data_IF_138688053883
#
_entry.id   IF_138688053883
#
_cell.length_a   1.000
_cell.length_b   1.000
_cell.length_c   1.000
_cell.angle_alpha   90.00
_cell.angle_beta   90.00
_cell.angle_gamma   90.00
#
_symmetry.space_group_name_H-M   'P 1'
#
loop_
_entity.id
_entity.type
_entity.pdbx_description
1 polymer ?
#
# COMPACT_ATOMS: atom_id res chain seq x y z
N UNK A 1 57.20 27.72 -11.06
CA UNK A 1 56.71 26.67 -10.95
C UNK A 1 57.59 25.69 -11.64
N UNK A 2 58.28 24.63 -11.07
CA UNK A 2 59.36 23.36 -12.78
C UNK A 2 57.79 22.73 -12.93
N UNK A 3 57.81 22.20 -14.02
CA UNK A 3 57.28 21.63 -15.19
C UNK A 3 56.73 19.89 -14.16
N UNK A 4 57.88 19.67 -13.50
CA UNK A 4 57.05 18.72 -13.04
C UNK A 4 56.00 18.90 -11.76
N UNK A 5 56.37 19.84 -10.47
CA UNK A 5 55.18 20.72 -10.23
C UNK A 5 53.52 20.63 -10.90
N UNK A 6 53.85 21.49 -11.91
CA UNK A 6 52.75 21.90 -13.15
C UNK A 6 52.23 20.39 -13.49
N UNK A 7 52.80 19.27 -13.59
CA UNK A 7 52.16 17.45 -13.88
C UNK A 7 51.44 17.19 -12.73
N UNK A 8 52.32 17.15 -11.49
CA UNK A 8 51.53 17.26 -10.56
C UNK A 8 49.87 17.38 -10.38
N UNK A 9 49.94 19.12 -10.14
CA UNK A 9 48.48 19.79 -10.38
C UNK A 9 48.16 19.38 -11.10
N UNK A 10 48.10 19.17 -12.84
CA UNK A 10 47.04 18.90 -13.57
C UNK A 10 46.58 17.68 -13.32
N UNK A 11 47.60 16.14 -13.25
CA UNK A 11 47.27 15.26 -12.85
C UNK A 11 46.13 15.23 -11.73
N UNK A 12 46.46 15.68 -10.36
CA UNK A 12 45.39 16.03 -9.32
C UNK A 12 44.26 16.60 -9.83
N UNK A 13 43.99 17.94 -10.78
CA UNK A 13 43.05 18.21 -11.39
C UNK A 13 42.26 17.15 -12.43
N UNK A 14 42.79 16.81 -12.75
CA UNK A 14 42.03 15.41 -14.19
C UNK A 14 41.94 14.20 -13.02
N UNK A 15 42.53 14.11 -11.54
CA UNK A 15 41.46 12.29 -10.95
C UNK A 15 40.03 13.44 -10.33
N UNK A 16 40.23 14.40 -9.84
CA UNK A 16 38.67 14.83 -9.17
C UNK A 16 37.84 14.88 -10.42
N UNK A 17 38.45 15.39 -11.22
CA UNK A 17 37.02 15.06 -12.71
C UNK A 17 36.61 13.85 -12.83
N UNK A 18 37.63 13.27 -12.81
CA UNK A 18 37.32 11.85 -13.23
C UNK A 18 36.30 11.08 -11.92
N UNK A 19 36.67 11.12 -10.83
CA UNK A 19 35.52 10.95 -10.13
C UNK A 19 34.77 11.56 -9.70
N UNK A 20 34.60 13.01 -10.33
CA UNK A 20 33.11 13.75 -10.23
C UNK A 20 32.31 12.72 -11.36
N UNK A 21 32.80 12.63 -12.83
CA UNK A 21 31.75 11.98 -13.68
C UNK A 21 31.66 10.73 -13.41
N UNK A 22 32.37 9.86 -12.83
CA UNK A 22 32.48 8.21 -11.93
C UNK A 22 30.83 8.28 -11.17
N UNK A 23 31.33 9.12 -10.04
CA UNK A 23 30.21 9.26 -8.93
C UNK A 23 28.84 9.67 -9.57
N UNK A 24 28.99 10.77 -10.85
CA UNK A 24 27.73 11.10 -11.17
C UNK A 24 27.06 9.80 -11.87
N UNK A 25 27.90 8.81 -12.70
CA UNK A 25 27.54 7.72 -13.45
C UNK A 25 26.75 6.60 -12.42
N UNK A 26 26.89 6.61 -11.32
CA UNK A 26 26.79 5.56 -10.39
C UNK A 26 25.69 6.12 -9.88
N UNK A 27 25.62 7.64 -9.43
CA UNK A 27 24.01 8.17 -8.67
C UNK A 27 22.80 7.82 -10.30
N UNK A 28 23.03 7.81 -10.75
CA UNK A 28 22.01 7.69 -12.46
C UNK A 28 21.80 5.91 -12.60
N UNK A 29 23.07 5.03 -11.82
CA UNK A 29 22.68 3.53 -12.15
C UNK A 29 22.01 3.08 -10.42
N UNK A 30 22.50 3.87 -9.55
CA UNK A 30 21.51 3.56 -7.93
C UNK A 30 19.98 4.34 -8.58
N UNK A 31 19.71 4.99 -8.97
CA UNK A 31 18.29 5.96 -8.95
C UNK A 31 17.54 4.64 -10.15
N UNK A 32 18.01 3.97 -11.18
CA UNK A 32 17.59 3.76 -12.25
C UNK A 32 16.88 2.77 -12.33
N UNK A 33 16.59 1.90 -10.88
CA UNK A 33 15.45 0.35 -10.52
C UNK A 33 14.32 1.11 -9.80
N UNK A 34 14.47 1.98 -9.22
CA UNK A 34 13.24 3.19 -9.00
C UNK A 34 12.53 4.24 -9.31
N UNK A 35 13.15 4.79 -11.00
CA UNK A 35 12.31 5.36 -11.78
C UNK A 35 11.67 4.80 -12.95
N UNK A 36 10.22 5.19 -13.40
CA UNK A 36 9.68 4.76 -14.47
C UNK A 36 10.64 4.69 -15.99
N UNK A 37 11.26 5.33 -16.26
CA UNK A 37 11.87 5.81 -17.39
C UNK A 37 13.04 5.78 -17.16
N UNK A 38 14.06 5.10 -17.93
CA UNK A 38 15.67 5.03 -18.21
C UNK A 38 16.29 6.08 -18.55
N UNK A 39 15.07 6.87 -19.51
CA UNK A 39 15.60 8.81 -19.58
C UNK A 39 16.16 9.59 -18.44
N UNK A 40 15.05 9.35 -17.34
CA UNK A 40 14.79 10.45 -15.85
C UNK A 40 16.26 9.84 -15.41
N UNK A 41 16.73 8.51 -15.05
CA UNK A 41 17.99 8.32 -14.83
C UNK A 41 19.21 8.78 -15.45
N UNK A 42 19.77 9.03 -16.45
CA UNK A 42 20.52 9.89 -17.43
C UNK A 42 20.40 11.06 -17.36
N UNK A 43 19.27 11.46 -17.04
CA UNK A 43 18.76 12.94 -16.40
C UNK A 43 19.77 13.65 -15.24
N UNK A 44 19.26 12.51 -14.09
CA UNK A 44 20.00 12.47 -13.13
C UNK A 44 21.74 12.68 -13.01
N UNK A 45 22.08 11.65 -13.99
CA UNK A 45 23.68 11.80 -14.13
C UNK A 45 23.63 13.28 -14.23
N UNK A 46 23.49 13.23 -15.87
CA UNK A 46 24.12 14.35 -16.54
C UNK A 46 24.12 15.42 -15.78
N UNK A 47 22.82 15.95 -15.16
CA UNK A 47 22.40 17.57 -14.26
C UNK A 47 23.48 17.25 -12.82
N UNK A 48 23.62 16.11 -12.62
CA UNK A 48 24.56 16.22 -11.19
C UNK A 48 25.96 16.27 -11.90
N UNK A 49 26.59 15.57 -12.62
CA UNK A 49 27.64 16.30 -13.48
C UNK A 49 28.03 17.21 -13.55
N UNK A 50 26.84 17.97 -14.23
CA UNK A 50 27.13 19.19 -14.82
C UNK A 50 27.61 20.17 -13.48
N UNK A 51 26.49 20.06 -12.51
CA UNK A 51 26.82 20.90 -11.37
C UNK A 51 27.76 20.90 -11.08
N UNK A 52 27.85 19.95 -10.62
CA UNK A 52 29.39 19.06 -9.97
C UNK A 52 30.66 19.45 -10.32
N UNK A 53 30.69 19.59 -11.63
CA UNK A 53 31.59 20.51 -12.71
C UNK A 53 32.01 21.83 -12.84
N UNK A 54 30.61 22.62 -12.66
CA UNK A 54 30.34 24.05 -12.71
C UNK A 54 31.22 24.38 -11.35
N UNK A 55 30.73 23.88 -10.42
CA UNK A 55 30.98 24.46 -9.21
C UNK A 55 32.87 23.94 -8.41
N UNK A 56 33.04 23.14 -9.18
CA UNK A 56 34.55 22.39 -9.30
C UNK A 56 35.39 23.52 -9.93
N UNK A 57 34.85 24.00 -10.73
CA UNK A 57 35.58 25.19 -11.89
C UNK A 57 35.21 26.70 -11.98
N UNK A 58 34.33 26.98 -10.27
CA UNK A 58 34.40 27.97 -9.78
C UNK A 58 35.25 28.50 -9.22
N UNK A 59 36.10 29.71 -8.64
CA UNK A 59 36.98 29.68 -7.77
C UNK A 59 36.67 29.39 -6.23
N UNK A 60 37.02 28.52 -5.59
CA UNK A 60 36.72 28.13 -4.10
C UNK A 60 35.54 29.15 -2.87
N UNK A 61 34.82 29.34 -2.55
CA UNK A 61 34.05 30.25 -1.83
C UNK A 61 33.04 29.36 -1.66
N UNK A 62 33.03 28.01 -1.56
CA UNK A 62 31.74 26.99 -1.11
C UNK A 62 33.05 25.61 -0.93
N UNK A 63 33.00 24.93 0.03
CA UNK A 63 33.12 23.55 0.90
C UNK A 63 33.20 22.64 -0.07
N UNK A 64 33.19 21.83 -0.18
CA UNK A 64 33.20 20.31 -0.60
C UNK A 64 31.96 19.90 -0.25
N UNK A 65 31.97 20.39 1.00
CA UNK A 65 30.72 19.11 1.92
C UNK A 65 29.17 19.81 1.35
N UNK A 66 29.53 21.05 0.83
CA UNK A 66 27.96 22.20 0.80
C UNK A 66 27.80 21.82 -0.86
N UNK A 67 29.08 21.78 -1.74
CA UNK A 67 28.96 21.55 -3.07
C UNK A 67 28.87 20.10 -3.42
N UNK A 68 28.36 19.16 -2.67
CA UNK A 68 27.78 18.08 -3.01
C UNK A 68 26.47 17.65 -2.57
N UNK A 69 26.55 18.79 -1.48
CA UNK A 69 25.16 18.86 -1.04
C UNK A 69 23.81 19.12 -2.13
N UNK A 70 24.52 20.52 -2.88
CA UNK A 70 23.83 20.69 -3.99
C UNK A 70 23.77 20.42 -5.14
N UNK A 71 24.57 19.52 -5.22
CA UNK A 71 24.56 18.41 -6.70
C UNK A 71 23.65 17.46 -6.19
N UNK A 72 23.68 16.82 -4.91
CA UNK A 72 22.50 15.79 -4.50
C UNK A 72 21.13 16.18 -4.33
N UNK A 73 20.80 17.98 -3.75
CA UNK A 73 19.51 18.49 -3.83
C UNK A 73 19.07 18.89 -5.64
N UNK A 74 20.36 18.62 -6.38
CA UNK A 74 19.88 19.08 -7.88
C UNK A 74 19.40 17.80 -8.70
N UNK A 75 19.92 16.86 -8.04
CA UNK A 75 19.46 15.49 -8.53
C UNK A 75 18.24 15.05 -7.80
N UNK A 76 18.37 15.08 -6.76
CA UNK A 76 16.89 15.34 -6.26
C UNK A 76 15.83 15.92 -6.99
N UNK A 77 15.31 16.97 -7.10
CA UNK A 77 14.51 18.04 -8.00
C UNK A 77 14.66 17.50 -9.38
N UNK A 78 15.54 16.92 -9.66
CA UNK A 78 15.36 15.82 -11.32
C UNK A 78 14.66 14.87 -11.13
N UNK A 79 14.62 14.15 -9.97
CA UNK A 79 14.08 12.85 -9.59
C UNK A 79 12.81 13.31 -9.44
N UNK A 80 12.22 14.48 -8.58
CA UNK A 80 10.72 15.14 -8.29
C UNK A 80 9.86 15.16 -9.87
N UNK A 81 10.76 16.34 -10.53
CA UNK A 81 10.40 16.87 -11.40
C UNK A 81 9.86 15.20 -12.98
N UNK A 82 10.37 14.35 -12.93
CA UNK A 82 10.07 13.28 -13.43
C UNK A 82 9.15 12.42 -13.33
N UNK A 83 8.89 12.19 -12.18
CA UNK A 83 7.90 11.78 -11.52
C UNK A 83 7.69 12.34 -10.18
N UNK A 84 6.16 13.00 -9.60
CA UNK A 84 5.77 13.76 -8.76
C UNK A 84 5.51 12.60 -7.55
N UNK A 85 5.43 11.26 -7.68
CA UNK A 85 4.94 10.25 -6.53
C UNK A 85 6.27 9.62 -6.23
N UNK A 86 5.74 9.10 -4.92
CA UNK A 86 6.87 8.12 -4.05
C UNK A 86 7.76 9.81 -3.36
N UNK A 87 7.59 10.63 -3.14
CA UNK A 87 8.76 11.62 -2.53
C UNK A 87 9.44 11.29 -1.58
N UNK A 88 9.19 10.24 -0.45
CA UNK A 88 9.67 9.27 0.66
C UNK A 88 11.08 8.89 0.14
N UNK A 89 10.13 8.09 -1.13
CA UNK A 89 11.46 7.00 -1.49
C UNK A 89 12.78 7.83 -2.46
N UNK A 90 12.83 8.70 -2.90
CA UNK A 90 13.37 10.11 -3.84
C UNK A 90 14.42 10.68 -2.76
N UNK A 91 13.78 11.61 -1.60
CA UNK A 91 14.64 12.08 -0.17
C UNK A 91 15.48 10.52 0.10
N UNK A 92 15.05 9.40 0.45
CA UNK A 92 15.72 8.17 0.99
C UNK A 92 16.98 7.68 -0.30
N UNK A 93 16.81 7.45 -1.45
CA UNK A 93 18.04 7.43 -2.54
C UNK A 93 18.75 8.87 -2.84
N UNK A 94 18.25 9.87 -2.34
CA UNK A 94 19.32 11.20 -2.59
C UNK A 94 20.12 11.70 -1.36
N UNK A 95 19.61 11.32 -0.14
CA UNK A 95 20.30 10.88 1.19
C UNK A 95 21.06 10.05 1.23
N UNK A 96 20.51 8.44 0.67
CA UNK A 96 21.64 7.35 1.34
C UNK A 96 22.70 7.53 0.19
N UNK A 97 22.70 7.75 -1.12
CA UNK A 97 23.81 8.21 -2.15
C UNK A 97 24.69 9.12 -1.55
N UNK A 98 24.17 10.22 -1.08
CA UNK A 98 24.82 11.20 -0.29
C UNK A 98 26.10 10.54 0.28
N UNK A 99 25.51 9.83 1.58
CA UNK A 99 26.35 9.50 2.34
C UNK A 99 27.07 8.05 1.93
N UNK A 100 26.62 7.12 1.04
CA UNK A 100 27.39 5.94 0.09
C UNK A 100 28.51 6.73 -0.12
N UNK A 101 28.66 7.75 -0.99
CA UNK A 101 29.70 8.72 -1.77
C UNK A 101 30.76 8.91 -0.60
N UNK A 102 30.41 9.93 0.42
CA UNK A 102 31.21 10.04 1.17
C UNK A 102 32.17 9.03 2.05
N UNK A 103 31.51 8.49 2.68
CA UNK A 103 32.23 7.22 3.31
C UNK A 103 32.84 6.14 1.94
N UNK A 104 32.42 5.73 1.29
CA UNK A 104 33.16 4.93 0.43
C UNK A 104 34.52 5.66 -0.61
N UNK A 105 34.59 7.10 -0.65
CA UNK A 105 35.43 7.91 -1.14
C UNK A 105 36.56 8.16 0.06
N UNK A 106 35.94 8.28 1.13
CA UNK A 106 36.87 8.61 2.64
C UNK A 106 37.71 6.78 2.15
N UNK A 107 36.76 5.70 2.75
CA UNK A 107 37.43 4.66 2.37
C UNK A 107 38.65 4.76 1.83
N UNK A 108 38.46 4.73 0.15
CA UNK A 108 39.15 4.81 -0.72
C UNK A 108 40.68 5.86 -0.30
N UNK A 109 40.55 6.89 0.28
CA UNK A 109 41.49 8.15 0.28
C UNK A 109 42.71 7.19 1.51
N UNK A 110 41.62 6.68 2.28
CA UNK A 110 42.51 6.09 3.69
C UNK A 110 43.53 4.84 3.16
N UNK A 111 42.91 4.15 2.42
CA UNK A 111 44.15 2.89 1.61
C UNK A 111 45.38 3.77 0.66
N UNK A 112 44.58 4.61 -0.17
CA UNK A 112 45.22 5.60 -1.23
C UNK A 112 46.56 6.28 0.02
N UNK A 113 46.39 6.88 0.77
CA UNK A 113 47.17 7.43 2.07
C UNK A 113 48.12 6.22 2.13
N UNK A 114 48.24 5.66 2.75
CA UNK A 114 48.81 4.22 3.49
C UNK A 114 49.72 3.70 2.00
N UNK A 115 49.31 3.71 0.97
CA UNK A 115 50.70 3.16 -0.19
C UNK A 115 51.02 4.34 -0.92
N UNK A 116 50.40 5.48 -0.95
CA UNK A 116 50.92 6.82 -1.04
C UNK A 116 52.14 7.27 -0.08
N UNK A 117 52.09 7.15 1.45
CA UNK A 117 53.07 7.25 2.02
C UNK A 117 54.30 6.40 1.53
N UNK A 118 53.94 4.61 1.44
CA UNK A 118 54.75 4.00 1.33
C UNK A 118 55.76 3.83 -0.10
N UNK A 119 55.12 4.23 -0.83
CA UNK A 119 55.60 4.40 -2.41
C UNK A 119 56.34 5.34 -2.84
N UNK A 120 55.55 6.60 -2.65
CA UNK A 120 55.76 8.28 -3.19
C UNK A 120 57.18 8.60 -2.20
N UNK A 121 56.33 8.77 -0.40
CA UNK A 121 57.28 9.76 -0.12
C UNK A 121 58.31 8.75 0.71
N UNK A 122 58.73 7.68 0.56
CA UNK A 122 59.71 6.85 1.32
C UNK A 122 60.61 6.89 0.20
N UNK A 123 60.32 7.20 -1.00
CA UNK A 123 61.42 7.50 -1.78
C UNK A 123 61.68 8.57 -2.48
N UNK A 124 61.69 9.68 -1.69
CA UNK A 124 61.85 11.05 -2.20
C UNK A 124 63.40 11.15 -2.55
N UNK A 125 63.86 11.36 -3.78
CA UNK A 125 65.11 12.40 -3.46
C UNK A 125 65.18 13.02 -4.93
N UNK A 126 65.94 14.18 -4.88
CA UNK A 126 66.06 15.12 -5.92
C UNK A 126 66.32 14.69 -7.34
N UNK A 127 67.02 13.19 -7.53
CA UNK A 127 67.36 12.79 -8.65
C UNK A 127 66.62 11.75 -9.21
N UNK A 128 65.29 11.71 -8.76
CA UNK A 128 64.47 10.59 -8.61
C UNK A 128 62.99 11.01 -9.05
N UNK A 129 62.76 12.27 -9.18
CA UNK A 129 61.61 13.33 -9.14
C UNK A 129 60.54 12.79 -10.27
N UNK A 130 61.05 12.04 -11.53
CA UNK A 130 60.43 11.33 -12.50
C UNK A 130 59.55 9.83 -12.17
N UNK A 131 60.90 9.61 -11.86
CA UNK A 131 59.95 8.23 -10.85
C UNK A 131 58.82 8.46 -9.93
N UNK A 132 59.26 9.26 -8.44
CA UNK A 132 58.09 10.15 -8.09
C UNK A 132 56.79 10.34 -8.49
N UNK A 133 56.89 10.96 -9.72
CA UNK A 133 55.54 11.43 -10.48
C UNK A 133 55.47 10.00 -10.78
N UNK A 134 55.91 9.19 -11.61
CA UNK A 134 55.20 8.25 -12.49
C UNK A 134 54.38 7.19 -11.41
N UNK A 135 55.33 7.17 -9.66
CA UNK A 135 54.44 6.45 -8.65
C UNK A 135 53.30 7.14 -8.10
N UNK A 136 53.33 8.22 -8.47
CA UNK A 136 51.98 9.51 -7.93
C UNK A 136 50.74 9.16 -8.87
N UNK A 137 51.28 9.43 -10.11
CA UNK A 137 50.20 9.11 -10.81
C UNK A 137 49.34 7.68 -10.74
N UNK A 138 50.52 6.31 -10.59
CA UNK A 138 50.10 5.06 -9.83
C UNK A 138 49.00 5.00 -8.87
N UNK A 139 49.30 5.49 -7.85
CA UNK A 139 48.22 6.13 -6.46
C UNK A 139 47.09 6.53 -7.03
N UNK A 140 47.13 7.92 -7.97
CA UNK A 140 45.79 8.15 -8.31
C UNK A 140 45.43 7.41 -9.15
N UNK A 141 45.68 6.41 -9.73
CA UNK A 141 44.72 5.37 -10.79
C UNK A 141 44.54 4.79 -9.65
N UNK A 142 44.80 3.56 -8.91
CA UNK A 142 44.83 3.59 -7.67
C UNK A 142 43.31 3.77 -6.64
N UNK A 143 43.42 5.12 -6.62
CA UNK A 143 42.59 5.65 -5.50
C UNK A 143 41.22 5.48 -6.43
N UNK A 144 41.53 6.00 -7.75
CA UNK A 144 39.92 5.98 -8.71
C UNK A 144 39.33 4.95 -8.75
N UNK A 145 40.32 3.32 -9.15
CA UNK A 145 39.73 2.00 -9.06
C UNK A 145 39.06 1.95 -7.68
N UNK A 146 39.64 2.05 -6.53
CA UNK A 146 39.22 1.86 -5.24
C UNK A 146 37.62 2.83 -4.91
N UNK A 147 37.88 3.48 -5.50
CA UNK A 147 36.52 4.02 -5.02
C UNK A 147 35.31 3.74 -5.95
N UNK A 148 35.53 3.13 -7.49
CA UNK A 148 35.09 2.87 -8.12
C UNK A 148 33.96 1.04 -7.86
N UNK A 149 35.64 0.32 -7.30
CA UNK A 149 35.06 -1.12 -6.32
C UNK A 149 33.77 -1.04 -5.28
N UNK A 150 34.49 -0.08 -4.31
CA UNK A 150 33.94 0.04 -3.02
C UNK A 150 32.65 1.12 -2.88
N UNK A 151 31.72 2.13 -4.08
CA UNK A 151 31.06 2.54 -4.84
C UNK A 151 29.72 1.66 -5.61
N UNK A 152 30.36 0.62 -6.11
CA UNK A 152 29.87 -0.44 -7.28
C UNK A 152 29.53 -1.26 -6.29
N UNK A 153 30.06 -1.88 -5.04
CA UNK A 153 29.57 -2.96 -4.01
C UNK A 153 28.89 -1.97 -3.61
N UNK A 154 29.04 -1.15 -2.85
CA UNK A 154 27.78 -0.65 -1.78
C UNK A 154 26.26 -0.57 -2.47
N UNK A 155 26.54 0.24 -3.84
CA UNK A 155 25.18 0.07 -4.68
C UNK A 155 24.49 -1.05 -4.98
N UNK A 156 25.29 -2.21 -5.41
CA UNK A 156 24.89 -3.24 -6.16
C UNK A 156 24.27 -3.94 -4.92
N UNK A 157 24.94 -4.18 -3.53
CA UNK A 157 24.40 -4.65 -2.81
C UNK A 157 23.06 -3.54 -1.89
N UNK A 158 22.90 -2.74 -1.89
CA UNK A 158 21.55 -1.95 -1.72
C UNK A 158 20.64 -2.62 -2.71
N UNK A 159 20.68 -2.03 -3.86
CA UNK A 159 20.16 -2.41 -4.94
C UNK A 159 19.78 -4.21 -5.33
N UNK A 160 20.42 -4.48 -4.94
CA UNK A 160 19.91 -6.35 -4.05
C UNK A 160 19.22 -6.44 -3.34
N UNK A 161 19.13 -5.67 -2.00
CA UNK A 161 18.43 -5.80 -0.97
C UNK A 161 17.47 -5.26 -0.84
N UNK A 162 17.22 -4.05 -1.38
CA UNK A 162 15.93 -3.55 -1.50
C UNK A 162 14.83 -3.90 -2.78
N UNK A 163 14.02 -4.55 -2.30
CA UNK A 163 13.08 -5.66 -3.34
C UNK A 163 11.96 -4.39 -3.90
N UNK A 164 11.15 -3.75 -2.66
CA UNK A 164 9.76 -2.73 -3.08
C UNK A 164 10.05 -1.76 -3.60
N UNK A 165 10.64 -2.10 -4.80
CA UNK A 165 11.49 -0.12 -5.50
C UNK A 165 10.36 0.51 -6.06
N UNK A 166 8.86 -0.32 -6.54
CA UNK A 166 8.09 0.51 -7.10
C UNK A 166 6.99 0.78 -5.84
N UNK A 167 7.15 0.41 -5.14
CA UNK A 167 5.57 0.86 -3.95
C UNK A 167 5.89 1.60 -2.82
N UNK A 168 4.77 2.42 -2.79
CA UNK A 168 4.68 4.06 -2.07
C UNK A 168 5.81 3.45 -0.62
N UNK A 169 6.43 4.77 -0.18
CA UNK A 169 7.23 4.27 0.92
C UNK A 169 6.61 5.22 2.05
N UNK A 170 6.32 5.27 3.23
CA UNK A 170 5.62 5.79 3.97
C UNK A 170 7.28 7.06 4.97
N UNK A 171 6.39 8.28 5.35
CA UNK A 171 7.45 8.90 6.22
C UNK A 171 7.84 8.20 7.15
N UNK A 172 7.15 7.26 7.88
CA UNK A 172 7.94 6.49 8.84
C UNK A 172 9.03 5.36 8.04
N UNK A 173 8.68 5.19 7.12
CA UNK A 173 10.15 3.85 6.34
C UNK A 173 10.83 4.53 6.34
N UNK A 174 10.68 6.15 5.76
CA UNK A 174 11.96 6.97 5.20
C UNK A 174 12.50 7.25 6.30
N UNK A 175 12.35 7.67 7.38
CA UNK A 175 12.83 8.08 8.21
C UNK A 175 13.65 6.74 9.02
N UNK A 176 13.16 5.86 9.13
CA UNK A 176 14.14 4.24 9.34
C UNK A 176 15.10 3.81 8.62
N UNK A 177 15.08 4.43 7.27
CA UNK A 177 16.28 3.75 6.54
C UNK A 177 17.11 4.98 5.88
N UNK A 178 16.37 6.43 6.77
CA UNK A 178 17.70 7.32 6.43
C UNK A 178 18.71 7.72 7.77
N UNK A 179 18.32 6.88 9.05
CA UNK A 179 18.90 7.26 10.17
C UNK A 179 20.28 7.15 10.11
N UNK A 180 20.19 5.60 9.57
CA UNK A 180 22.06 5.01 9.45
C UNK A 180 22.90 5.97 8.86
N UNK A 181 22.45 6.25 7.73
CA UNK A 181 23.12 7.41 6.44
C UNK A 181 23.51 8.78 6.89
N UNK A 182 22.45 8.99 7.66
CA UNK A 182 22.81 10.68 8.62
C UNK A 182 23.69 10.09 9.63
N UNK A 183 23.55 9.31 9.94
CA UNK A 183 24.65 8.71 11.24
C UNK A 183 25.89 8.24 10.70
N UNK A 184 26.10 7.75 9.60
CA UNK A 184 27.25 7.41 8.71
C UNK A 184 28.05 9.07 8.42
N UNK A 185 27.52 10.03 8.21
CA UNK A 185 27.90 11.02 7.38
C UNK A 185 28.09 12.21 8.44
N UNK A 186 27.47 12.12 9.62
CA UNK A 186 27.75 13.10 10.69
C UNK A 186 29.10 12.54 11.89
N UNK A 187 29.14 11.02 11.74
CA UNK A 187 30.77 10.76 12.16
C UNK A 187 31.48 11.45 11.33
N UNK A 188 31.45 10.77 9.60
CA UNK A 188 32.58 11.56 8.73
C UNK A 188 32.80 12.67 9.07
N UNK A 189 31.62 13.81 9.34
CA UNK A 189 31.76 15.26 9.72
C UNK A 189 32.96 15.65 11.06
N UNK A 190 32.43 14.57 11.99
CA UNK A 190 33.39 14.69 13.31
C UNK A 190 34.69 14.43 13.05
N UNK A 191 35.15 13.40 12.41
CA UNK A 191 36.26 12.87 11.93
C UNK A 191 37.23 13.55 11.56
N UNK A 192 36.81 14.30 10.33
CA UNK A 192 37.06 15.31 9.24
C UNK A 192 37.20 16.92 10.24
N UNK A 193 36.74 16.76 11.03
CA UNK A 193 36.96 18.67 12.15
C UNK A 193 37.49 18.34 12.99
N UNK A 194 37.92 16.72 13.56
CA UNK A 194 38.93 16.73 14.43
C UNK A 194 40.21 16.96 13.86
N UNK A 195 40.53 16.64 12.44
CA UNK A 195 41.35 16.36 11.58
C UNK A 195 42.10 18.19 11.30
N UNK A 196 41.15 18.67 10.88
CA UNK A 196 41.23 19.73 10.53
C UNK A 196 41.48 20.63 11.88
N UNK A 197 41.07 20.51 12.84
CA UNK A 197 41.14 21.22 14.00
C UNK A 197 42.69 20.88 14.64
N UNK A 198 43.34 19.78 14.26
CA UNK A 198 44.72 19.01 14.78
C UNK A 198 45.38 19.80 14.07
N UNK A 199 45.41 19.51 12.87
CA UNK A 199 46.58 20.25 11.76
C UNK A 199 46.63 21.52 12.03
N UNK A 200 45.54 22.40 12.53
CA UNK A 200 45.63 23.88 12.28
C UNK A 200 46.16 24.44 13.88
N UNK A 201 46.17 23.33 14.54
CA UNK A 201 46.27 24.26 15.87
C UNK A 201 47.75 23.27 16.70
N UNK A 202 48.84 22.22 15.94
CA UNK A 202 49.59 21.86 16.04
C UNK A 202 50.54 21.81 14.92
N UNK A 203 50.12 22.22 13.22
CA UNK A 203 50.94 22.01 12.00
C UNK A 203 51.02 20.90 11.39
N UNK A 204 50.61 19.55 12.14
CA UNK A 204 51.13 17.91 12.16
C UNK A 204 49.72 17.11 11.47
N UNK A 205 50.06 16.79 11.00
CA UNK A 205 48.66 15.76 10.19
C UNK A 205 48.42 15.13 11.61
N UNK A 206 47.25 14.33 11.94
CA UNK A 206 46.97 13.90 12.80
C UNK A 206 47.22 12.28 12.09
N UNK A 207 47.37 11.99 11.63
CA UNK A 207 47.09 10.75 11.20
C UNK A 207 48.74 9.91 10.87
N UNK A 208 49.56 10.89 10.93
CA UNK A 208 51.35 11.14 10.91
C UNK A 208 51.62 10.61 12.20
N UNK A 209 50.84 11.30 13.03
CA UNK A 209 51.72 11.47 14.55
C UNK A 209 50.72 10.54 15.22
N UNK A 210 49.46 9.71 14.82
CA UNK A 210 48.59 8.61 15.36
C UNK A 210 48.36 7.45 14.25
N UNK A 211 49.31 6.87 14.07
CA UNK A 211 48.79 5.94 13.29
C UNK A 211 47.21 5.15 12.73
N UNK A 212 47.28 4.59 14.72
CA UNK A 212 45.81 3.76 14.53
C UNK A 212 44.63 4.98 14.01
N UNK A 213 44.26 5.92 14.57
CA UNK A 213 43.42 6.98 14.03
C UNK A 213 43.04 6.72 12.06
N UNK A 214 44.04 6.46 11.54
CA UNK A 214 43.56 6.12 10.39
C UNK A 214 42.89 4.83 10.54
N UNK A 215 43.58 3.76 11.00
CA UNK A 215 42.92 2.45 10.92
C UNK A 215 41.20 2.66 11.42
N UNK A 216 41.37 2.88 12.37
CA UNK A 216 40.02 3.85 13.16
C UNK A 216 38.91 4.56 12.08
N UNK A 217 39.14 5.17 11.73
CA UNK A 217 38.34 6.20 10.70
C UNK A 217 37.86 5.58 9.15
N UNK A 218 38.61 4.57 8.92
CA UNK A 218 38.49 3.66 8.20
C UNK A 218 37.24 2.35 8.47
N UNK A 219 37.69 1.96 9.42
CA UNK A 219 36.89 1.04 10.47
C UNK A 219 35.56 1.95 10.46
N UNK A 220 35.28 2.75 10.71
CA UNK A 220 33.89 3.51 11.05
C UNK A 220 33.34 3.57 9.66
N UNK A 221 33.84 3.96 8.71
CA UNK A 221 33.37 4.16 7.05
C UNK A 221 33.00 2.96 7.11
N UNK A 222 33.55 1.86 7.17
CA UNK A 222 32.99 0.53 7.34
C UNK A 222 31.95 0.11 7.99
N UNK A 223 32.11 0.21 9.13
CA UNK A 223 30.62 0.16 10.15
C UNK A 223 29.72 0.36 9.43
N UNK A 224 29.15 1.96 8.92
CA UNK A 224 28.52 2.95 8.34
C UNK A 224 27.91 2.37 7.23
N UNK A 225 28.37 1.86 6.34
CA UNK A 225 28.44 1.57 4.83
C UNK A 225 27.52 -0.33 5.64
N UNK A 226 28.08 -0.62 6.05
CA UNK A 226 27.22 -2.54 6.96
C UNK A 226 26.38 -1.55 7.26
N UNK A 227 26.00 -0.65 8.11
CA UNK A 227 25.03 -0.67 9.09
C UNK A 227 23.97 -0.07 7.69
N UNK A 228 23.72 0.65 7.03
CA UNK A 228 22.93 0.85 5.94
C UNK A 228 22.17 -0.12 5.56
N UNK A 229 23.35 -1.27 5.20
CA UNK A 229 22.92 -2.60 4.16
C UNK A 229 22.02 -3.36 5.51
N UNK A 230 22.46 -3.52 6.43
CA UNK A 230 22.09 -4.52 7.30
C UNK A 230 20.35 -3.80 7.97
N UNK A 231 20.33 -2.48 7.74
CA UNK A 231 18.87 -1.49 8.33
C UNK A 231 17.97 -1.85 7.19
N UNK A 232 18.12 -1.71 5.87
CA UNK A 232 17.29 -1.86 4.59
C UNK A 232 17.29 -3.52 4.44
N UNK A 233 18.19 -4.53 4.84
CA UNK A 233 17.68 -5.64 4.65
C UNK A 233 16.43 -5.93 6.66
N UNK A 234 17.14 -5.45 7.16
CA UNK A 234 16.27 -5.80 8.26
C UNK A 234 14.34 -5.33 7.96
N UNK A 235 14.98 -3.99 7.28
CA UNK A 235 13.42 -3.76 6.84
C UNK A 235 12.34 -4.28 5.58
N UNK A 236 13.40 -4.95 4.55
CA UNK A 236 12.86 -6.07 3.53
C UNK A 236 12.48 -7.33 4.61
N UNK A 237 13.04 -7.78 5.44
CA UNK A 237 12.32 -8.76 6.06
C UNK A 237 10.88 -8.35 6.49
N UNK A 238 10.81 -7.27 7.55
CA UNK A 238 9.91 -7.00 8.52
C UNK A 238 8.70 -6.59 7.15
N UNK A 239 8.84 -6.05 5.93
CA UNK A 239 8.09 -5.85 5.10
C UNK A 239 6.99 -7.16 4.75
N UNK A 240 8.23 -7.75 4.56
CA UNK A 240 7.43 -9.55 3.73
C UNK A 240 7.09 -10.03 4.98
N UNK A 241 7.16 -10.08 5.81
CA UNK A 241 6.88 -10.50 7.28
C UNK A 241 5.30 -9.77 7.26
N UNK A 242 5.26 -8.54 6.91
CA UNK A 242 3.85 -7.93 7.13
C UNK A 242 2.55 -8.37 6.26
N UNK A 243 3.43 -8.38 4.92
CA UNK A 243 2.49 -8.42 4.06
C UNK A 243 1.74 -9.76 4.26
N UNK A 244 2.60 -10.39 4.79
CA UNK A 244 2.36 -12.66 4.67
C UNK A 244 1.47 -12.23 5.98
N UNK A 245 1.98 -11.70 6.91
CA UNK A 245 0.28 -11.52 8.35
C UNK A 245 -1.12 -10.94 7.56
N UNK A 246 -0.52 -9.82 6.71
CA UNK A 246 -2.37 -9.37 5.95
C UNK A 246 -2.89 -10.39 5.05
N UNK A 247 -2.14 -11.75 4.49
CA UNK A 247 -2.36 -12.28 3.79
C UNK A 247 -3.20 -13.35 4.24
N UNK A 248 -2.19 -14.00 5.36
CA UNK A 248 -3.25 -14.77 6.47
C UNK A 248 -4.01 -14.57 7.03
N UNK A 249 -4.23 -13.00 7.62
CA UNK A 249 -5.82 -12.29 8.17
C UNK A 249 -6.73 -12.10 7.05
N UNK A 250 -6.99 -12.13 5.70
CA UNK A 250 -7.77 -12.33 4.80
C UNK A 250 -8.34 -13.80 4.43
N UNK A 251 -7.08 -14.75 4.61
CA UNK A 251 -7.36 -16.38 4.50
C UNK A 251 -8.25 -16.58 5.92
N UNK A 252 -8.10 -15.81 6.82
CA UNK A 252 -9.03 -16.54 8.41
C UNK A 252 -10.25 -15.74 8.29
N UNK A 253 -10.32 -14.21 7.69
CA UNK A 253 -11.57 -13.88 7.37
C UNK A 253 -12.77 -14.75 6.49
N UNK A 254 -11.95 -14.80 5.28
CA UNK A 254 -12.67 -15.57 3.99
C UNK A 254 -13.11 -17.00 4.88
N UNK A 255 -12.21 -17.41 5.60
CA UNK A 255 -12.50 -19.14 6.55
C UNK A 255 -13.80 -18.46 7.26
N UNK A 256 -13.88 -17.89 7.98
CA UNK A 256 -14.76 -17.52 9.07
C UNK A 256 -16.27 -16.96 8.14
N UNK A 257 -16.48 -16.14 7.13
CA UNK A 257 -17.43 -15.98 6.11
C UNK A 257 -18.09 -17.37 5.55
N UNK A 258 -17.44 -18.13 5.51
CA UNK A 258 -17.63 -19.15 4.61
C UNK A 258 -18.29 -20.05 5.71
N UNK A 259 -17.29 -20.37 6.83
CA UNK A 259 -18.38 -21.15 7.93
C UNK A 259 -19.23 -20.45 8.60
N UNK A 260 -19.51 -19.28 8.18
CA UNK A 260 -21.12 -18.78 8.53
C UNK A 260 -21.98 -18.94 7.37
N UNK A 261 -21.68 -19.55 6.60
CA UNK A 261 -22.43 -19.39 5.53
C UNK A 261 -22.77 -21.12 5.54
N UNK A 262 -22.13 -22.10 5.85
CA UNK A 262 -22.24 -23.56 5.99
C UNK A 262 -23.37 -23.67 7.21
N UNK A 263 -23.36 -22.96 8.30
CA UNK A 263 -24.22 -22.82 9.35
C UNK A 263 -25.41 -22.72 8.67
N UNK A 264 -25.77 -21.62 8.31
CA UNK A 264 -27.04 -21.49 7.24
C UNK A 264 -27.90 -22.37 6.73
N UNK A 265 -26.71 -22.78 5.64
CA UNK A 265 -26.80 -23.96 5.15
C UNK A 265 -27.20 -25.31 5.84
N UNK A 266 -27.06 -25.53 6.57
CA UNK A 266 -27.68 -26.53 7.58
C UNK A 266 -28.22 -26.47 8.20
N UNK A 267 -28.56 -24.88 9.08
CA UNK A 267 -30.25 -24.63 9.46
C UNK A 267 -31.45 -24.72 7.86
N UNK A 268 -30.97 -24.18 6.98
CA UNK A 268 -31.80 -24.46 6.38
C UNK A 268 -32.54 -25.81 5.98
N UNK A 269 -31.71 -27.11 5.43
CA UNK A 269 -31.61 -28.67 5.34
C UNK A 269 -32.38 -28.92 6.62
N UNK A 270 -32.19 -28.79 8.26
CA UNK A 270 -32.97 -29.06 9.25
C UNK A 270 -34.39 -28.56 8.99
N UNK A 271 -34.49 -27.16 8.76
CA UNK A 271 -36.08 -26.67 8.01
C UNK A 271 -36.46 -27.46 7.33
N UNK A 272 -36.08 -27.61 6.14
CA UNK A 272 -36.58 -28.47 5.48
C UNK A 272 -37.65 -29.37 5.71
N UNK A 273 -35.92 -30.83 6.66
CA UNK A 273 -36.19 -31.91 6.89
C UNK A 273 -37.40 -31.86 7.50
N UNK A 274 -37.60 -31.12 8.93
CA UNK A 274 -38.58 -31.10 9.02
C UNK A 274 -40.06 -30.67 9.02
N UNK A 275 -40.07 -30.18 7.71
CA UNK A 275 -41.03 -29.49 6.70
C UNK A 275 -41.50 -30.99 6.06
N UNK A 276 -40.91 -31.42 5.46
CA UNK A 276 -40.85 -33.01 5.30
C UNK A 276 -41.61 -34.40 5.82
N UNK A 277 -41.23 -33.78 6.93
CA UNK A 277 -41.70 -34.80 8.11
C UNK A 277 -42.99 -34.69 8.27
N UNK A 278 -43.48 -33.49 8.57
CA UNK A 278 -44.35 -33.07 8.99
C UNK A 278 -46.08 -33.00 7.50
N UNK A 279 -45.02 -33.15 6.84
CA UNK A 279 -46.01 -33.00 5.35
C UNK A 279 -46.18 -34.73 5.60
N UNK A 280 -45.35 -35.54 5.83
CA UNK A 280 -45.18 -36.62 5.85
C UNK A 280 -46.04 -37.08 6.62
N UNK A 281 -46.32 -36.92 8.25
CA UNK A 281 -47.31 -37.38 8.67
C UNK A 281 -49.09 -36.18 8.25
N UNK A 282 -49.35 -35.20 7.70
CA UNK A 282 -50.29 -34.85 7.02
C UNK A 282 -50.65 -35.79 6.16
N UNK A 283 -50.09 -36.28 4.75
CA UNK A 283 -50.30 -37.33 3.75
C UNK A 283 -50.89 -38.63 4.57
N UNK A 284 -50.04 -39.55 5.73
CA UNK A 284 -50.65 -40.31 6.68
C UNK A 284 -51.67 -40.55 7.13
N UNK A 285 -52.02 -39.34 7.53
CA UNK A 285 -53.56 -38.26 8.51
C UNK A 285 -54.43 -39.06 7.24
N UNK A 286 -54.10 -38.47 5.95
CA UNK A 286 -55.31 -38.32 4.95
C UNK A 286 -55.41 -39.75 4.35
N UNK A 287 -54.13 -40.66 4.37
CA UNK A 287 -54.26 -42.29 4.16
C UNK A 287 -55.40 -42.71 4.64
N UNK A 288 -55.27 -42.41 5.85
CA UNK A 288 -55.77 -43.23 7.01
C UNK A 288 -57.68 -42.91 6.96
N UNK A 289 -57.91 -41.41 7.01
CA UNK A 289 -59.34 -40.95 6.59
C UNK A 289 -60.07 -41.94 5.42
N UNK A 290 -59.27 -41.54 4.48
CA UNK A 290 -59.21 -42.17 3.09
C UNK A 290 -60.11 -43.63 3.08
N UNK A 291 -59.15 -44.48 3.72
CA UNK A 291 -59.29 -45.98 4.12
C UNK A 291 -59.96 -46.55 5.04
N UNK A 292 -59.85 -45.42 5.64
CA UNK A 292 -61.92 -46.00 6.53
C UNK A 292 -63.15 -45.14 6.14
N UNK A 293 -63.29 -44.77 4.38
CA UNK A 293 -64.07 -44.25 4.27
C UNK A 293 -64.63 -42.89 4.99
N UNK A 294 -63.98 -42.62 5.78
CA UNK A 294 -64.52 -40.89 6.16
C UNK A 294 -64.13 -40.06 5.31
N UNK A 295 -65.16 -39.93 4.45
CA UNK A 295 -64.54 -38.72 3.26
C UNK A 295 -64.84 -37.14 4.03
N UNK A 296 -66.14 -37.46 4.59
CA UNK A 296 -66.46 -35.81 4.94
C UNK A 296 -64.87 -35.51 5.89
N UNK A 297 -64.29 -36.03 7.22
CA UNK A 297 -63.69 -35.62 7.86
C UNK A 297 -62.22 -35.92 6.98
N UNK A 298 -61.81 -36.29 5.97
CA UNK A 298 -61.04 -36.04 4.96
C UNK A 298 -61.01 -34.79 4.32
N UNK A 299 -62.39 -34.43 3.98
CA UNK A 299 -62.36 -33.07 3.22
C UNK A 299 -62.38 -31.96 4.13
N UNK A 300 -63.15 -31.75 5.55
CA UNK A 300 -62.36 -30.98 6.80
C UNK A 300 -61.29 -31.03 6.86
N UNK A 301 -60.35 -32.21 6.77
CA UNK A 301 -59.16 -32.16 7.14
C UNK A 301 -58.33 -31.29 6.06
N UNK A 302 -58.35 -31.52 4.87
CA UNK A 302 -57.69 -30.98 3.74
C UNK A 302 -58.36 -29.31 3.78
N UNK A 303 -59.27 -28.74 4.28
CA UNK A 303 -59.75 -27.40 4.40
C UNK A 303 -59.10 -26.53 5.23
N UNK A 304 -58.80 -27.52 6.42
CA UNK A 304 -58.09 -27.09 7.28
C UNK A 304 -56.82 -27.53 7.09
N UNK A 305 -55.91 -27.67 6.56
CA UNK A 305 -54.27 -27.93 6.51
C UNK A 305 -54.45 -26.98 4.94
N UNK A 306 -55.35 -26.85 3.82
CA UNK A 306 -55.31 -25.61 2.94
C UNK A 306 -55.98 -24.03 3.86
N UNK A 307 -56.45 -23.97 4.58
CA UNK A 307 -56.40 -22.68 5.35
C UNK A 307 -55.49 -22.72 6.27
N UNK A 308 -54.89 -23.30 6.85
CA UNK A 308 -53.01 -23.09 7.32
C UNK A 308 -52.83 -23.05 6.60
N UNK A 309 -52.64 -23.11 4.98
CA UNK A 309 -51.20 -22.97 4.13
C UNK A 309 -51.85 -21.97 3.73
N UNK A 310 -53.36 -21.62 3.23
CA UNK A 310 -53.05 -19.98 3.16
C UNK A 310 -53.37 -18.57 4.23
N UNK A 311 -53.17 -19.24 4.99
CA UNK A 311 -52.92 -18.34 5.61
C UNK A 311 -51.03 -17.88 6.32
N UNK A 312 -50.44 -18.94 5.02
CA UNK A 312 -48.72 -18.83 5.42
C UNK A 312 -49.05 -18.81 3.92
N UNK A 313 -49.84 -18.82 3.07
CA UNK A 313 -49.55 -18.40 1.28
C UNK A 313 -49.62 -16.72 1.32
N UNK A 314 -48.77 -16.26 0.17
CA UNK A 314 -48.14 -15.57 0.26
C UNK A 314 -49.50 -14.61 -0.72
N UNK A 315 -50.30 -13.33 0.42
CA UNK A 315 -50.62 -12.16 -0.76
C UNK A 315 -49.42 -11.71 -1.43
N UNK A 316 -48.00 -12.04 -1.37
CA UNK A 316 -47.44 -11.83 -2.65
C UNK A 316 -46.96 -12.41 -3.42
N UNK A 317 -46.57 -12.20 -4.76
CA UNK A 317 -46.68 -12.90 -5.80
C UNK A 317 -45.67 -12.06 -6.85
N UNK A 318 -44.40 -11.99 -6.27
CA UNK A 318 -43.32 -11.27 -6.96
C UNK A 318 -42.79 -12.12 -8.19
N UNK A 319 -42.85 -13.18 -8.62
CA UNK A 319 -42.03 -14.32 -10.00
C UNK A 319 -41.19 -15.13 -9.43
N UNK A 320 -40.40 -15.05 -8.08
CA UNK A 320 -39.75 -15.71 -7.22
C UNK A 320 -39.80 -16.45 -6.48
N UNK A 321 -39.95 -17.51 -5.89
CA UNK A 321 -40.33 -18.29 -4.55
C UNK A 321 -39.14 -17.70 -3.44
N UNK A 322 -38.18 -17.49 -3.53
CA UNK A 322 -37.38 -16.87 -2.93
C UNK A 322 -37.90 -15.62 -2.33
N UNK A 323 -37.75 -14.65 -2.97
CA UNK A 323 -38.15 -13.63 -2.81
C UNK A 323 -39.71 -13.46 -2.33
N UNK A 324 -40.40 -14.10 -2.33
CA UNK A 324 -41.67 -14.40 -1.95
C UNK A 324 -41.94 -14.53 -0.62
N UNK A 325 -40.74 -15.82 -0.13
CA UNK A 325 -40.44 -16.00 1.39
C UNK A 325 -39.99 -14.81 2.17
N UNK A 326 -38.93 -14.44 1.51
CA UNK A 326 -38.37 -13.32 2.18
C UNK A 326 -39.57 -11.84 2.45
N UNK A 327 -39.90 -11.74 1.50
CA UNK A 327 -41.24 -10.47 1.70
C UNK A 327 -42.32 -10.70 2.80
N UNK A 328 -42.63 -12.18 3.11
CA UNK A 328 -43.58 -12.94 3.62
C UNK A 328 -42.85 -12.62 4.75
N UNK A 329 -42.27 -12.87 5.39
CA UNK A 329 -41.65 -12.83 6.63
C UNK A 329 -41.13 -11.46 7.12
N UNK A 330 -41.04 -10.71 6.05
CA UNK A 330 -41.08 -9.65 6.54
C UNK A 330 -42.28 -8.47 6.26
N UNK A 331 -43.19 -8.82 6.30
CA UNK A 331 -44.96 -8.33 5.82
C UNK A 331 -45.52 -8.58 7.37
N UNK A 332 -45.02 -10.14 7.80
CA UNK A 332 -45.61 -10.55 9.00
C UNK A 332 -44.90 -10.12 10.28
N UNK A 333 -43.45 -9.44 9.90
CA UNK A 333 -42.94 -8.78 11.14
C UNK A 333 -43.34 -7.74 11.10
N UNK A 334 -43.63 -6.99 9.98
CA UNK A 334 -44.14 -5.94 10.27
C UNK A 334 -45.80 -5.53 10.63
N UNK A 335 -46.54 -6.42 10.53
CA UNK A 335 -47.57 -6.51 11.01
C UNK A 335 -48.29 -6.47 12.60
N UNK A 336 -46.63 -7.72 13.18
CA UNK A 336 -46.34 -7.96 14.71
C UNK A 336 -45.75 -6.78 15.32
N UNK A 337 -45.16 -5.45 14.36
CA UNK A 337 -45.19 -4.13 14.92
C UNK A 337 -45.68 -3.21 14.69
N UNK A 338 -46.80 -3.07 14.11
CA UNK A 338 -48.14 -2.39 13.66
C UNK A 338 -47.48 -1.46 12.80
N UNK A 339 -46.59 -1.99 11.67
CA UNK A 339 -45.84 -0.84 10.40
C UNK A 339 -46.51 -1.42 9.14
N UNK A 340 -47.20 -0.54 8.50
CA UNK A 340 -47.98 -0.46 7.27
C UNK A 340 -46.74 -0.79 6.16
N UNK A 341 -46.63 -2.14 5.62
CA UNK A 341 -45.83 -2.67 4.36
C UNK A 341 -46.75 -2.69 3.00
N UNK A 342 -46.36 -2.06 2.11
CA UNK A 342 -46.34 -2.37 0.78
C UNK A 342 -45.53 -3.11 -0.02
N UNK A 343 -45.71 -3.84 -0.94
CA UNK A 343 -45.23 -4.29 -1.80
C UNK A 343 -45.62 -4.11 -3.13
N UNK A 344 -44.78 -3.56 -4.14
CA UNK A 344 -45.01 -3.33 -5.46
C UNK A 344 -43.84 -3.77 -6.26
N UNK A 345 -43.35 -5.15 -5.78
CA UNK A 345 -42.19 -5.47 -6.22
C UNK A 345 -42.04 -7.05 -7.39
N UNK A 346 -41.81 -6.61 -8.11
CA UNK A 346 -41.71 -7.31 -9.66
C UNK A 346 -40.42 -8.08 -9.92
N UNK A 347 -40.02 -9.75 -9.74
CA UNK A 347 -38.67 -10.30 -9.84
C UNK A 347 -38.91 -10.09 -11.48
N UNK A 348 -37.80 -9.47 -12.59
CA UNK A 348 -37.43 -9.74 -13.81
C UNK A 348 -36.99 -10.96 -14.55
N UNK A 349 -38.03 -11.18 -14.74
CA UNK A 349 -38.27 -12.58 -15.80
C UNK A 349 -36.83 -12.21 -16.90
N UNK A 350 -36.75 -13.81 -17.05
CA UNK A 350 -35.49 -13.44 -18.66
C UNK A 350 -34.45 -12.77 -18.70
N UNK A 351 -33.45 -13.13 -17.02
CA UNK A 351 -32.25 -11.89 -17.12
C UNK A 351 -31.24 -12.66 -16.33
N UNK A 352 -30.00 -12.21 -16.39
CA UNK A 352 -29.38 -13.04 -15.42
C UNK A 352 -28.69 -12.30 -14.21
N UNK A 353 -30.51 -11.95 -13.43
CA UNK A 353 -29.69 -11.60 -12.12
C UNK A 353 -30.04 -13.18 -11.23
N UNK A 354 -29.23 -13.44 -10.61
CA UNK A 354 -29.75 -14.71 -9.39
C UNK A 354 -30.68 -14.13 -8.56
N UNK A 355 -31.54 -14.77 -7.80
CA UNK A 355 -32.76 -14.50 -7.31
C UNK A 355 -31.81 -14.78 -5.50
N UNK A 356 -30.08 -15.82 -5.71
CA UNK A 356 -29.50 -15.61 -4.92
C UNK A 356 -28.71 -13.78 -3.88
N UNK A 357 -28.29 -13.21 -5.53
CA UNK A 357 -28.12 -12.16 -5.12
C UNK A 357 -29.02 -10.97 -4.91
N UNK A 358 -30.07 -11.07 -5.30
CA UNK A 358 -31.15 -10.32 -4.97
C UNK A 358 -31.58 -10.71 -3.48
N UNK A 359 -31.63 -11.85 -3.21
CA UNK A 359 -32.25 -11.89 -1.87
C UNK A 359 -31.29 -11.53 -0.79
N UNK A 360 -29.82 -11.31 -0.73
CA UNK A 360 -28.89 -10.52 -0.21
C UNK A 360 -29.13 -9.15 -0.22
N UNK A 361 -29.32 -8.36 -0.95
CA UNK A 361 -29.92 -7.43 -1.19
C UNK A 361 -31.16 -6.90 -0.76
N UNK A 362 -32.56 -7.74 -0.98
CA UNK A 362 -33.60 -7.50 -0.24
C UNK A 362 -33.55 -7.92 1.44
N UNK A 363 -32.64 -8.90 1.80
CA UNK A 363 -32.44 -9.07 3.49
C UNK A 363 -31.98 -7.96 3.84
N UNK A 364 -31.10 -6.95 3.30
CA UNK A 364 -29.21 -6.35 3.95
C UNK A 364 -30.77 -4.63 4.06
N UNK A 365 -31.31 -4.61 2.87
CA UNK A 365 -32.09 -3.25 2.81
C UNK A 365 -33.51 -3.59 3.48
N UNK A 366 -34.15 -4.49 3.87
CA UNK A 366 -35.68 -4.54 4.83
C UNK A 366 -35.22 -4.47 5.96
N UNK A 367 -34.09 -5.13 6.59
CA UNK A 367 -33.60 -5.35 7.89
C UNK A 367 -33.30 -3.48 8.14
N UNK A 368 -32.55 -3.12 7.25
CA UNK A 368 -31.95 -1.81 7.41
C UNK A 368 -33.39 -0.63 7.93
N UNK A 369 -34.50 -1.36 7.21
CA UNK A 369 -35.53 -0.40 7.09
C UNK A 369 -36.65 -0.66 8.70
N UNK A 370 -36.88 -2.35 9.17
CA UNK A 370 -37.49 -2.95 10.00
C UNK A 370 -36.60 -2.15 11.54
N UNK A 371 -35.31 -2.01 11.39
CA UNK A 371 -34.43 -1.35 12.28
C UNK A 371 -34.68 0.36 12.65
N UNK A 372 -34.72 0.82 11.66
CA UNK A 372 -34.80 2.49 11.42
C UNK A 372 -36.42 2.83 11.13
N UNK A 373 -37.39 2.18 10.81
CA UNK A 373 -38.59 3.13 10.78
C UNK A 373 -39.43 3.36 11.83
N UNK A 374 -39.84 4.36 11.92
CA UNK A 374 -40.00 5.09 13.09
C UNK A 374 -41.31 6.80 12.85
N UNK A 375 -41.64 6.95 13.39
CA UNK A 375 -42.97 8.37 13.42
C UNK A 375 -44.38 7.81 13.59
N UNK A 376 -45.67 8.44 13.57
CA UNK A 376 -46.86 8.16 14.14
C UNK A 376 -47.29 7.35 13.12
N UNK A 377 -47.11 7.42 11.85
CA UNK A 377 -47.79 6.70 10.76
C UNK A 377 -46.46 5.77 10.40
N UNK A 378 -45.72 4.85 10.76
CA UNK A 378 -44.63 3.90 10.56
C UNK A 378 -45.23 2.89 9.16
N UNK A 379 -44.34 3.16 8.43
CA UNK A 379 -44.41 2.51 7.00
C UNK A 379 -43.53 2.25 6.34
N UNK A 380 -42.95 0.74 6.07
CA UNK A 380 -41.69 0.42 4.67
C UNK A 380 -42.66 0.42 3.28
N UNK A 381 -42.24 0.86 2.07
CA UNK A 381 -42.59 0.45 1.10
C UNK A 381 -41.72 0.05 -0.36
N UNK A 382 -41.64 -1.05 -1.28
CA UNK A 382 -41.09 -1.58 -1.81
C UNK A 382 -41.25 -1.69 -3.08
N UNK A 383 -40.92 -1.07 -4.33
CA UNK A 383 -41.57 -1.39 -5.88
C UNK A 383 -40.11 -1.49 -6.31
N UNK A 384 -40.87 -2.03 -7.91
CA UNK A 384 -39.56 -2.39 -8.55
C UNK A 384 -39.50 -1.85 -9.79
N UNK A 385 -38.94 -1.23 -11.23
CA UNK A 385 -39.36 -1.30 -12.43
C UNK A 385 -37.97 -1.97 -13.13
N UNK A 386 -38.44 -1.97 -14.37
CA UNK A 386 -37.59 -2.48 -15.51
C UNK A 386 -37.67 -1.17 -16.62
N UNK A 387 -36.98 -1.21 -17.31
CA UNK A 387 -36.76 -0.40 -18.40
C UNK A 387 -35.62 -1.13 -19.26
N UNK A 388 -36.03 -2.12 -20.35
CA UNK A 388 -34.57 -2.81 -20.99
C UNK A 388 -33.76 -3.35 -20.19
N UNK A 389 -32.73 -2.93 -20.51
CA UNK A 389 -31.45 -3.57 -19.51
C UNK A 389 -31.26 -3.07 -17.82
N UNK A 390 -31.94 -2.17 -17.44
CA UNK A 390 -32.22 -1.35 -16.37
C UNK A 390 -33.17 -2.41 -15.45
N UNK A 391 -32.34 -2.54 -14.24
CA UNK A 391 -33.50 -2.78 -13.09
C UNK A 391 -33.52 -1.80 -12.30
N UNK A 392 -34.57 -1.29 -11.80
CA UNK A 392 -34.66 -0.24 -10.16
C UNK A 392 -35.10 -0.88 -9.34
N UNK A 393 -34.78 -0.82 -7.71
CA UNK A 393 -35.86 -1.31 -6.82
C UNK A 393 -35.50 -0.21 -6.03
N UNK A 394 -36.88 0.53 -5.54
CA UNK A 394 -37.16 1.20 -4.90
C UNK A 394 -37.60 1.22 -3.53
N UNK A 395 -36.95 1.15 -2.62
CA UNK A 395 -36.86 1.08 -0.87
C UNK A 395 -37.59 2.58 0.00
N UNK A 396 -38.90 2.77 0.36
CA UNK A 396 -39.16 3.21 1.37
C UNK A 396 -39.46 3.58 2.83
N UNK A 397 -38.99 3.77 3.94
CA UNK A 397 -39.92 3.57 4.86
C UNK A 397 -39.48 5.31 5.62
N UNK A 398 -40.57 5.05 6.43
CA UNK A 398 -40.62 6.24 7.63
C UNK A 398 -39.36 6.22 8.14
N UNK A 399 -38.87 7.74 8.83
CA UNK A 399 -37.87 8.01 9.28
C UNK A 399 -37.40 9.31 10.26
N UNK A 400 -37.76 9.46 11.06
CA UNK A 400 -38.20 10.42 11.93
C UNK A 400 -36.62 11.29 12.49
N UNK A 401 -35.51 11.09 12.16
CA UNK A 401 -34.41 11.10 12.58
C UNK A 401 -33.79 11.65 11.34
N UNK A 402 -32.02 11.87 11.46
CA UNK A 402 -31.23 13.22 10.26
C UNK A 402 -30.34 12.03 9.97
N UNK A 403 -30.38 11.26 8.99
CA UNK A 403 -28.79 11.05 8.35
C UNK A 403 -27.60 11.59 8.54
N UNK A 404 -26.23 11.18 9.18
CA UNK A 404 -24.89 11.70 9.15
C UNK A 404 -24.45 10.99 7.72
N UNK A 405 -24.70 12.23 6.77
CA UNK A 405 -23.14 11.68 5.40
C UNK A 405 -22.29 12.69 5.90
N UNK A 406 -20.77 11.62 6.35
CA UNK A 406 -19.53 12.18 6.22
C UNK A 406 -18.86 12.44 5.25
N UNK A 407 -18.17 12.06 5.09
CA UNK A 407 -17.20 12.67 2.98
C UNK A 407 -17.79 11.40 2.57
N UNK A 408 -18.42 10.83 2.23
CA UNK A 408 -18.86 9.51 1.72
C UNK A 408 -20.44 10.09 1.28
N UNK A 409 -20.73 9.61 0.11
CA UNK A 409 -22.48 9.03 -0.30
C UNK A 409 -23.12 8.32 0.15
N UNK A 410 -22.30 7.70 1.13
CA UNK A 410 -23.79 6.78 2.48
C UNK A 410 -23.28 6.93 3.49
N UNK A 411 -24.34 7.40 4.74
CA UNK A 411 -24.13 7.81 5.59
C UNK A 411 -23.89 6.91 6.68
N UNK A 412 -22.82 7.72 7.79
CA UNK A 412 -21.81 6.92 9.17
C UNK A 412 -22.96 6.26 9.46
N UNK A 413 -22.40 4.94 9.77
CA UNK A 413 -23.45 3.94 11.16
C UNK A 413 -23.01 4.30 12.40
N UNK A 414 -24.59 4.75 12.53
CA UNK A 414 -24.36 5.19 14.45
C UNK A 414 -24.44 4.18 15.38
N UNK A 415 -24.17 3.08 14.93
CA UNK A 415 -23.91 2.00 15.81
C UNK A 415 -22.21 0.95 16.14
N UNK A 416 -22.10 1.03 17.19
CA UNK A 416 -21.24 0.64 18.05
C UNK A 416 -20.60 -0.74 18.11
N UNK A 417 -20.08 -1.36 16.52
CA UNK A 417 -19.45 -2.34 16.72
C UNK A 417 -18.60 -2.92 15.52
N UNK A 418 -18.17 -3.87 15.60
CA UNK A 418 -17.25 -3.82 14.63
C UNK A 418 -18.04 -4.92 13.02
N UNK A 419 -19.04 -5.66 13.18
CA UNK A 419 -20.03 -5.97 12.84
C UNK A 419 -21.64 -5.30 12.09
N UNK A 420 -21.58 -4.41 12.07
CA UNK A 420 -22.96 -3.03 12.02
C UNK A 420 -22.34 -2.12 11.19
N UNK A 421 -23.01 -1.87 9.97
CA UNK A 421 -22.44 -1.10 9.21
C UNK A 421 -22.16 -1.57 7.67
N UNK A 422 -22.07 -3.24 7.54
CA UNK A 422 -21.95 -3.66 6.42
C UNK A 422 -22.94 -3.65 5.13
N UNK A 423 -24.36 -3.66 5.70
CA UNK A 423 -25.50 -3.61 4.90
C UNK A 423 -25.82 -2.82 3.77
N UNK A 424 -25.43 -1.54 3.83
CA UNK A 424 -25.60 -0.80 2.63
C UNK A 424 -24.05 -0.97 1.29
N UNK A 425 -23.02 -1.35 2.40
CA UNK A 425 -21.82 -1.84 1.50
C UNK A 425 -21.99 -3.00 0.81
N UNK A 426 -22.94 -4.25 1.81
CA UNK A 426 -23.37 -5.28 0.98
C UNK A 426 -24.00 -5.24 -0.22
N UNK A 427 -25.18 -4.43 -0.17
CA UNK A 427 -26.30 -3.94 -0.93
C UNK A 427 -25.17 -3.34 -2.44
N UNK A 428 -24.41 -2.10 -2.08
CA UNK A 428 -23.52 -1.79 -3.08
C UNK A 428 -22.84 -2.54 -3.91
N UNK A 429 -22.10 -3.26 -2.97
CA UNK A 429 -21.48 -4.53 -3.44
C UNK A 429 -22.14 -5.30 -4.74
N UNK A 430 -23.17 -6.35 -4.33
CA UNK A 430 -24.32 -6.71 -5.41
C UNK A 430 -24.34 -5.99 -6.44
N UNK A 431 -24.89 -4.58 -5.84
CA UNK A 431 -24.99 -3.50 -7.40
C UNK A 431 -24.41 -3.60 -8.49
N UNK A 432 -23.28 -3.41 -7.99
CA UNK A 432 -21.75 -3.46 -8.52
C UNK A 432 -21.47 -4.59 -9.54
N UNK A 433 -22.14 -5.83 -8.94
CA UNK A 433 -21.85 -7.28 -9.59
C UNK A 433 -22.79 -6.99 -10.88
N UNK A 434 -23.63 -6.33 -10.92
CA UNK A 434 -24.19 -5.81 -11.99
C UNK A 434 -24.44 -4.72 -12.49
N UNK A 435 -22.98 -4.09 -13.08
CA UNK A 435 -22.96 -2.84 -13.55
C UNK A 435 -23.79 -1.73 -13.01
N UNK A 436 -23.97 -1.84 -11.59
CA UNK A 436 -24.97 -0.81 -10.67
C UNK A 436 -24.33 -0.10 -10.00
N UNK A 437 -25.21 0.92 -9.23
CA UNK A 437 -24.51 1.65 -7.92
C UNK A 437 -26.09 1.96 -7.57
N UNK A 438 -25.72 2.40 -5.92
CA UNK A 438 -27.25 2.35 -5.08
C UNK A 438 -27.20 4.15 -4.95
N UNK A 439 -28.22 4.92 -4.68
CA UNK A 439 -28.07 5.99 -3.80
C UNK A 439 -29.34 6.13 -2.31
N UNK A 440 -29.11 6.64 -1.59
CA UNK A 440 -29.66 7.20 -0.64
C UNK A 440 -29.93 8.17 -0.52
N UNK A 441 -31.25 8.66 -0.66
CA UNK A 441 -31.73 10.02 0.36
C UNK A 441 -33.10 10.57 1.39
N UNK A 442 -32.83 11.48 1.75
CA UNK A 442 -33.65 11.59 2.97
C UNK A 442 -34.43 12.74 2.91
N UNK A 443 -36.06 12.58 2.80
CA UNK A 443 -36.83 13.45 2.37
C UNK A 443 -37.08 14.07 3.62
N UNK A 444 -38.32 14.75 4.06
CA UNK A 444 -38.83 15.12 5.02
C UNK A 444 -39.26 14.46 6.37
N UNK A 445 -39.12 13.25 6.09
CA UNK A 445 -40.26 12.47 7.24
C UNK A 445 -39.64 10.56 6.46
N UNK A 446 -38.90 10.24 5.44
CA UNK A 446 -38.81 9.59 4.73
C UNK A 446 -36.94 9.52 4.63
N UNK A 447 -36.64 7.76 4.23
CA UNK A 447 -35.60 7.65 3.62
C UNK A 447 -35.83 6.70 2.70
N UNK A 448 -35.11 7.21 1.20
CA UNK A 448 -35.28 6.56 0.04
C UNK A 448 -33.92 5.70 0.05
N UNK A 449 -34.06 4.26 -0.58
CA UNK A 449 -32.90 3.46 -0.94
C UNK A 449 -33.33 3.10 -2.42
N UNK A 450 -32.68 3.78 -3.48
CA UNK A 450 -32.35 3.28 -4.99
C UNK A 450 -31.42 2.56 -5.49
N UNK A 451 -31.66 1.21 -5.35
CA UNK A 451 -30.55 0.79 -6.45
C UNK A 451 -31.21 0.01 -7.59
N UNK A 452 -30.10 0.58 -8.52
CA UNK A 452 -29.84 0.14 -10.18
C UNK A 452 -28.82 -0.79 -10.06
N UNK A 453 -29.39 -1.88 -11.32
CA UNK A 453 -28.31 -3.25 -11.68
C UNK A 453 -29.07 -2.83 -13.01
N UNK A 454 -28.22 -3.43 -13.88
CA UNK A 454 -27.75 -3.75 -15.50
C UNK A 454 -28.15 -5.29 -15.53
N UNK A 455 -30.02 -6.14 -15.85
CA UNK A 455 -29.92 -7.28 -16.19
C UNK A 455 -30.21 -8.13 -17.32
N UNK A 456 -29.00 -8.04 -18.21
CA UNK A 456 -29.56 -8.37 -19.55
C UNK A 456 -29.06 -10.00 -19.53
#
# INVERSE_FOLDING_TARGET
MSLVEKCWMVTSKISVIALLMITGIYFGKFVCPYIKKKKGAVAVSIVYITIMLVLYMIPPQIDNFSAYLIGVIAAFLVMYAEDRRNIYQKIFLAITFFSIRWLTVAMAARLDDLVTKALVFRNMSAEKVWLQYGLYVGTRVLDIVLCIVFIAVAIGLINKAYIYKKDEMSIKEMVMLIIPSLVGVTGYGILQYYLMIYERDTGKNLIDTYGFYGALSFLHYLISIVAILVVIVMFQNWKEMQEEQRGQELVLNQISDMKKHIEEVEKLYRDIRSMRHDMGNHIQTLEHLVAHNNMDDATEYLEHLKNEWDEVSPEIKTGSSVIDVILMEKLREAKERQIRFLSDFHYPQNTKLNAFDLSVIMNNALNNCMENVSGDDPYISISSFRKNSIFMITIKNSFGGQLNFGDSDLPETTKSGREHGMGLNNIRRVARMYMGDISLEQGNEEVILSIMMQVE
#
